data_IF_336887021972
#
_entry.id   IF_336887021972
#
_cell.length_a   1.000
_cell.length_b   1.000
_cell.length_c   1.000
_cell.angle_alpha   90.00
_cell.angle_beta   90.00
_cell.angle_gamma   90.00
#
_symmetry.space_group_name_H-M   'P 1'
#
loop_
_entity.id
_entity.type
_entity.pdbx_description
1 polymer ?
#
# COMPACT_ATOMS: atom_id res chain seq x y z
N UNK A 1 13.32 7.93 -15.55
CA UNK A 1 13.54 6.65 -14.85
C UNK A 1 14.82 6.78 -13.80
N UNK A 2 15.56 7.62 -13.51
CA UNK A 2 16.62 7.76 -12.55
C UNK A 2 15.60 8.05 -11.35
N UNK A 3 14.74 9.07 -11.36
CA UNK A 3 13.87 9.16 -10.34
C UNK A 3 13.03 8.30 -9.48
N UNK A 4 12.55 7.25 -10.45
CA UNK A 4 11.97 6.35 -10.17
C UNK A 4 12.54 5.77 -8.75
N UNK A 5 13.70 5.39 -9.91
CA UNK A 5 14.66 4.27 -9.21
C UNK A 5 15.33 5.02 -7.95
N UNK A 6 15.42 6.07 -7.81
CA UNK A 6 15.70 6.60 -6.47
C UNK A 6 14.86 6.92 -5.68
N UNK A 7 13.37 6.84 -5.93
CA UNK A 7 12.32 6.64 -5.03
C UNK A 7 12.11 5.31 -4.46
N UNK A 8 12.10 4.40 -5.60
CA UNK A 8 12.17 2.97 -4.75
C UNK A 8 13.22 2.82 -3.75
N UNK A 9 14.39 3.55 -4.20
CA UNK A 9 15.72 3.30 -3.03
C UNK A 9 15.00 3.52 -2.01
N UNK A 10 14.75 5.03 -2.16
CA UNK A 10 14.77 5.96 -1.06
C UNK A 10 13.61 4.90 -0.05
N UNK A 11 12.37 4.43 -0.86
CA UNK A 11 11.23 3.80 0.09
C UNK A 11 11.79 2.41 0.70
N UNK A 12 12.33 1.93 -0.08
CA UNK A 12 13.00 0.44 0.45
C UNK A 12 13.85 0.19 1.27
N UNK A 13 15.03 1.66 1.51
CA UNK A 13 15.58 1.80 2.90
C UNK A 13 14.78 2.17 4.28
N UNK A 14 14.01 2.67 4.05
CA UNK A 14 12.42 3.24 5.01
C UNK A 14 12.40 2.07 5.51
N UNK A 15 12.01 0.90 4.64
CA UNK A 15 11.49 -0.28 5.32
C UNK A 15 12.39 -1.14 6.36
N UNK A 16 13.90 -0.70 6.31
CA UNK A 16 14.76 -1.42 6.29
C UNK A 16 15.07 -0.80 8.14
N UNK A 17 14.82 0.80 7.75
CA UNK A 17 15.08 1.29 9.42
C UNK A 17 14.13 1.65 10.29
N UNK A 18 12.29 1.76 9.26
CA UNK A 18 11.58 1.95 10.12
C UNK A 18 11.10 0.47 11.28
N UNK A 19 11.80 -0.73 10.29
CA UNK A 19 11.38 -2.24 11.04
C UNK A 19 11.96 -2.92 12.10
N UNK A 20 12.73 -1.90 13.02
CA UNK A 20 13.67 -2.36 14.23
C UNK A 20 12.61 -3.14 15.13
N UNK A 21 11.09 -2.78 15.76
CA UNK A 21 10.50 -3.32 16.15
C UNK A 21 9.19 -3.91 16.29
N UNK A 22 8.69 -4.42 14.85
CA UNK A 22 7.86 -5.38 14.46
C UNK A 22 7.72 -6.28 13.40
N UNK A 23 7.81 -7.68 13.98
CA UNK A 23 8.10 -8.65 12.74
C UNK A 23 8.42 -9.08 11.56
N UNK A 24 9.40 -8.94 10.97
CA UNK A 24 9.95 -8.23 9.66
C UNK A 24 9.64 -9.21 8.76
N UNK A 25 9.03 -10.10 8.47
CA UNK A 25 8.13 -11.21 7.44
C UNK A 25 7.08 -11.24 7.12
N UNK A 26 5.99 -10.34 7.60
CA UNK A 26 4.54 -10.57 7.57
C UNK A 26 3.92 -9.48 6.25
N UNK A 27 3.30 -10.07 5.71
CA UNK A 27 2.44 -9.14 4.72
C UNK A 27 1.17 -8.46 5.44
N UNK A 28 1.54 -8.87 6.37
CA UNK A 28 -0.13 -8.59 7.57
C UNK A 28 -0.12 -7.05 7.70
N UNK A 29 -0.81 -6.45 7.47
CA UNK A 29 -1.33 -4.29 7.52
C UNK A 29 -1.93 -4.41 8.99
N UNK A 30 -1.27 -3.68 9.69
CA UNK A 30 -1.50 -3.49 11.00
C UNK A 30 -3.30 -2.50 10.86
N UNK A 31 -4.04 -2.69 11.88
CA UNK A 31 -5.30 -2.76 11.56
C UNK A 31 -5.00 -0.79 11.89
N UNK A 32 -4.65 0.03 12.88
CA UNK A 32 -4.37 1.17 12.59
C UNK A 32 -4.52 1.65 11.38
N UNK A 33 -2.60 1.14 10.91
CA UNK A 33 -2.34 1.64 9.72
C UNK A 33 -4.12 1.03 8.61
N UNK A 34 -4.83 0.32 8.24
CA UNK A 34 -5.96 -0.05 7.45
C UNK A 34 -7.15 0.95 8.27
N UNK A 35 -7.39 1.30 9.27
CA UNK A 35 -8.47 2.33 10.09
C UNK A 35 -7.68 3.70 9.16
N UNK A 36 -6.49 3.83 8.65
CA UNK A 36 -5.99 5.71 8.83
C UNK A 36 -6.42 5.55 7.30
N UNK A 37 -5.63 4.09 6.98
CA UNK A 37 -5.95 4.68 5.04
C UNK A 37 -7.23 4.51 4.73
N UNK A 38 -8.05 3.63 5.59
CA UNK A 38 -9.69 3.82 4.70
C UNK A 38 -10.57 5.03 4.81
N UNK A 39 -10.43 5.78 6.13
CA UNK A 39 -10.60 7.44 6.48
C UNK A 39 -9.69 8.53 5.36
N UNK A 40 -8.43 8.12 4.56
CA UNK A 40 -7.82 9.01 3.98
C UNK A 40 -8.43 8.84 2.78
N UNK A 41 -8.58 7.43 2.33
CA UNK A 41 -9.32 7.30 0.93
C UNK A 41 -10.48 7.07 0.64
N UNK A 42 -11.48 7.48 2.24
CA UNK A 42 -12.66 7.91 1.77
C UNK A 42 -13.55 6.61 1.41
N UNK A 43 -12.80 5.52 1.41
CA UNK A 43 -13.79 4.27 1.30
C UNK A 43 -13.77 4.11 -0.28
N UNK A 44 -12.94 4.60 -0.98
CA UNK A 44 -12.90 4.59 -2.21
C UNK A 44 -11.54 4.06 -2.79
N UNK A 45 -12.33 3.33 -3.93
CA UNK A 45 -10.63 2.84 -5.26
C UNK A 45 -10.14 4.21 -5.43
N UNK A 46 -8.51 4.62 -5.45
CA UNK A 46 -7.90 5.68 -5.35
C UNK A 46 -8.04 5.96 -7.23
N UNK A 47 -7.61 5.05 -7.38
CA UNK A 47 -7.44 4.77 -8.90
C UNK A 47 -8.77 5.31 -9.91
N UNK A 48 -9.75 5.12 -9.00
CA UNK A 48 -10.65 5.08 -9.99
C UNK A 48 -12.11 5.53 -9.94
N UNK A 49 -11.89 5.73 -8.22
CA UNK A 49 -13.44 6.74 -7.20
C UNK A 49 -14.21 5.68 -7.09
N UNK A 50 -14.65 4.16 -7.55
CA UNK A 50 -15.47 3.40 -6.95
C UNK A 50 -15.45 3.45 -5.59
N UNK A 51 -16.19 3.40 -4.80
CA UNK A 51 -16.66 2.76 -3.41
C UNK A 51 -18.20 3.10 -2.66
N UNK A 52 -18.40 3.11 -1.55
CA UNK A 52 -19.18 3.23 -0.77
C UNK A 52 -20.46 1.97 -0.33
N UNK A 53 -20.99 1.95 0.35
CA UNK A 53 -22.14 0.92 0.40
C UNK A 53 -22.11 -0.53 -0.27
N UNK A 54 -21.56 -1.72 0.15
CA UNK A 54 -21.19 -2.58 -1.01
C UNK A 54 -20.20 -2.73 -1.63
N UNK A 55 -19.59 -1.84 -1.82
CA UNK A 55 -17.87 -1.77 -2.81
C UNK A 55 -16.91 -2.18 -1.87
N UNK A 56 -16.46 -3.89 -2.63
CA UNK A 56 -15.37 -4.88 -2.48
C UNK A 56 -14.04 -3.59 -3.01
N UNK A 57 -13.09 -3.31 -1.82
CA UNK A 57 -12.02 -2.88 -1.68
C UNK A 57 -11.33 -3.50 -1.05
N UNK A 58 -9.78 -3.37 -1.61
CA UNK A 58 -8.70 -4.19 -1.23
C UNK A 58 -7.23 -3.29 -0.62
N UNK A 59 -7.01 -3.63 0.31
CA UNK A 59 -5.66 -3.00 0.97
C UNK A 59 -4.77 -3.47 0.41
N UNK A 60 -3.92 -2.83 -1.02
CA UNK A 60 -2.78 -3.04 -1.35
C UNK A 60 -1.47 -2.44 -0.96
N UNK A 61 -0.41 -2.39 -1.30
CA UNK A 61 0.66 -2.12 -1.46
C UNK A 61 1.07 -0.84 -2.27
N UNK A 62 1.28 -0.28 -2.42
CA UNK A 62 1.69 1.33 -3.58
C UNK A 62 2.79 0.58 -4.12
N UNK A 63 4.38 0.28 -3.35
CA UNK A 63 5.11 -0.36 -3.37
C UNK A 63 5.10 -1.91 -2.94
N UNK A 64 4.98 -2.73 -3.97
CA UNK A 64 4.37 -4.25 -3.44
C UNK A 64 5.28 -4.79 -2.36
N UNK A 65 4.54 -5.48 -1.52
CA UNK A 65 5.78 -6.04 -0.38
C UNK A 65 6.90 -6.99 -0.91
N UNK A 66 6.67 -7.94 -2.30
CA UNK A 66 7.78 -8.70 -2.81
C UNK A 66 8.71 -7.67 -3.98
N UNK A 67 8.68 -6.70 -3.89
CA UNK A 67 9.22 -5.09 -3.89
C UNK A 67 10.32 -4.04 -2.70
N UNK A 68 10.04 -5.33 -1.36
CA UNK A 68 10.13 -4.39 0.07
C UNK A 68 9.47 -3.12 0.52
N UNK A 69 8.25 -3.19 -0.04
CA UNK A 69 7.16 -2.11 0.18
C UNK A 69 6.93 -2.12 1.50
N UNK A 70 6.95 -1.17 2.57
CA UNK A 70 6.40 -1.51 4.01
C UNK A 70 4.72 -1.47 4.24
N UNK A 71 4.34 -1.88 4.93
CA UNK A 71 2.56 -1.65 5.54
C UNK A 71 2.52 -0.78 6.43
N UNK A 72 2.69 0.80 5.79
CA UNK A 72 2.80 1.93 6.46
C UNK A 72 1.14 2.76 5.66
N UNK A 73 0.95 3.60 6.38
CA UNK A 73 0.18 4.52 5.82
C UNK A 73 0.70 4.87 4.12
N UNK A 74 1.76 5.99 4.34
CA UNK A 74 1.86 6.52 3.00
C UNK A 74 2.60 5.26 2.15
N UNK A 75 2.32 3.82 2.46
CA UNK A 75 2.45 2.99 0.92
C UNK A 75 1.57 1.66 1.20
N UNK A 76 0.22 2.04 1.68
CA UNK A 76 -1.31 1.48 1.64
C UNK A 76 -2.32 2.05 0.80
N UNK A 77 -3.04 2.08 -0.16
CA UNK A 77 -4.23 2.30 -0.50
C UNK A 77 -5.43 1.73 -0.71
N UNK A 78 -6.26 1.72 -1.04
CA UNK A 78 -7.36 1.52 -1.42
C UNK A 78 -7.41 0.90 -2.80
N UNK A 79 -7.63 -0.02 -3.34
CA UNK A 79 -8.14 -0.65 -4.96
C UNK A 79 -9.48 -1.26 -4.49
N UNK A 80 -9.84 -1.07 -6.06
CA UNK A 80 -11.32 -1.78 -6.23
C UNK A 80 -10.63 -3.29 -6.80
N UNK A 81 -10.95 -4.47 -6.86
CA UNK A 81 -10.58 -5.88 -7.54
C UNK A 81 -10.05 -5.61 -8.76
N UNK A 82 -10.52 -4.64 -9.58
CA UNK A 82 -10.18 -4.44 -10.91
C UNK A 82 -9.34 -3.79 -11.25
N UNK A 83 -8.86 -2.25 -10.78
CA UNK A 83 -7.85 -1.71 -10.63
C UNK A 83 -6.60 -2.51 -9.69
N UNK A 84 -7.10 -3.43 -8.50
CA UNK A 84 -6.04 -4.46 -8.12
C UNK A 84 -5.41 -5.07 -8.50
N UNK A 85 -6.05 -6.06 -9.33
CA UNK A 85 -5.42 -6.62 -10.56
C UNK A 85 -4.76 -6.32 -11.58
N UNK A 86 -5.08 -5.08 -12.08
CA UNK A 86 -4.68 -4.21 -13.29
C UNK A 86 -2.97 -3.77 -12.82
N UNK A 87 -2.93 -3.20 -11.41
CA UNK A 87 -1.57 -3.28 -11.34
C UNK A 87 -0.80 -4.14 -10.51
N UNK A 88 -1.60 -5.44 -10.19
CA UNK A 88 -0.34 -6.82 -9.87
C UNK A 88 0.52 -6.61 -9.05
N UNK A 89 2.16 -6.52 -9.44
CA UNK A 89 3.34 -6.60 -8.89
C UNK A 89 3.73 -5.41 -9.16
N UNK A 90 3.31 -4.25 -9.79
CA UNK A 90 3.97 -2.97 -10.39
C UNK A 90 3.62 -1.90 -9.12
N UNK A 91 4.47 -1.15 -9.41
CA UNK A 91 4.48 0.34 -8.57
C UNK A 91 3.71 1.34 -9.26
#
# INVERSE_FOLDING_TARGET
LLEAVIDTIVRMTKRQLVGLNSDNSSRHIPQDVRYTVWQRDQGKCVECGVGGPGAYLEFDHVIPFSKGGASTVGNVQLLCRRCNLSKGDRI
#
